data_IF_395429930533
#
_entry.id   IF_395429930533
#
_cell.length_a   1.000
_cell.length_b   1.000
_cell.length_c   1.000
_cell.angle_alpha   90.00
_cell.angle_beta   90.00
_cell.angle_gamma   90.00
#
_symmetry.space_group_name_H-M   'P 1'
#
loop_
_entity.id
_entity.type
_entity.pdbx_description
1 polymer ?
#
# COMPACT_ATOMS: atom_id res chain seq x y z
N UNK A 1 4.46 -15.81 -36.49
CA UNK A 1 3.74 -15.48 -35.61
C UNK A 1 4.20 -13.92 -34.66
N UNK A 2 2.93 -13.21 -35.12
CA UNK A 2 3.12 -12.32 -35.08
C UNK A 2 3.18 -11.59 -33.37
N UNK A 3 4.55 -11.09 -32.92
CA UNK A 3 5.03 -10.66 -32.04
C UNK A 3 3.97 -9.44 -31.04
N UNK A 4 2.94 -10.09 -29.96
CA UNK A 4 2.12 -9.16 -29.09
C UNK A 4 2.92 -8.25 -28.52
N UNK A 5 2.88 -6.99 -29.36
CA UNK A 5 3.73 -5.71 -28.68
C UNK A 5 2.83 -5.45 -27.60
N UNK A 6 3.15 -5.90 -25.99
CA UNK A 6 3.11 -4.96 -24.96
C UNK A 6 2.53 -3.63 -24.76
N UNK A 7 1.28 -3.55 -25.50
CA UNK A 7 1.55 -2.12 -25.27
C UNK A 7 0.80 -1.56 -24.06
N UNK A 8 1.08 -1.25 -23.33
CA UNK A 8 0.94 -0.46 -22.31
C UNK A 8 0.48 0.64 -22.29
N UNK A 9 -0.75 1.03 -21.91
CA UNK A 9 -1.92 1.77 -22.63
C UNK A 9 -1.65 2.95 -21.43
N UNK A 10 -0.86 2.58 -20.26
CA UNK A 10 -0.93 3.78 -19.53
C UNK A 10 0.26 3.89 -18.76
N UNK A 11 1.28 3.34 -19.18
CA UNK A 11 2.87 2.84 -18.39
C UNK A 11 3.52 4.52 -19.28
N UNK A 12 3.59 5.14 -17.73
CA UNK A 12 4.81 6.15 -17.40
C UNK A 12 4.04 7.56 -18.16
N UNK A 13 3.50 8.21 -18.35
CA UNK A 13 3.22 9.37 -18.77
C UNK A 13 2.71 10.00 -17.02
N UNK A 14 3.88 10.31 -16.45
CA UNK A 14 3.29 10.98 -15.65
C UNK A 14 4.10 12.57 -15.59
N UNK A 15 3.37 12.88 -16.14
CA UNK A 15 3.66 14.68 -15.67
C UNK A 15 3.05 14.54 -14.38
N UNK A 16 4.01 15.19 -13.49
CA UNK A 16 4.14 15.70 -12.54
C UNK A 16 3.80 14.69 -10.67
N UNK A 17 4.48 13.50 -11.03
CA UNK A 17 4.32 12.36 -9.91
C UNK A 17 2.73 12.30 -9.58
N UNK A 18 1.67 12.68 -10.11
CA UNK A 18 0.47 12.89 -10.05
C UNK A 18 -0.62 11.39 -10.10
N UNK A 19 -0.12 11.14 -8.16
CA UNK A 19 -0.55 9.89 -8.23
C UNK A 19 -2.23 9.64 -8.77
N UNK A 20 -2.56 8.56 -9.15
CA UNK A 20 -4.22 8.37 -9.72
C UNK A 20 -5.60 8.39 -9.02
N UNK A 21 -6.01 8.52 -9.33
CA UNK A 21 -7.14 8.82 -8.08
C UNK A 21 -7.74 7.28 -7.55
N UNK A 22 -7.40 6.57 -8.47
CA UNK A 22 -7.43 4.92 -7.70
C UNK A 22 -6.39 4.50 -6.19
N UNK A 23 -5.32 5.14 -6.34
CA UNK A 23 -4.88 5.08 -5.65
C UNK A 23 -5.20 5.52 -4.28
N UNK A 24 -6.08 6.69 -4.51
CA UNK A 24 -6.72 7.51 -2.87
C UNK A 24 -7.55 6.64 -2.43
N UNK A 25 -8.65 5.38 -3.56
CA UNK A 25 -9.65 5.05 -3.20
C UNK A 25 -8.61 3.69 -2.26
N UNK A 26 -7.67 2.77 -2.47
CA UNK A 26 -7.28 2.05 -1.71
C UNK A 26 -6.37 2.21 -0.55
N UNK A 27 -6.04 3.72 -0.86
CA UNK A 27 -5.48 3.80 0.70
C UNK A 27 -6.58 4.38 1.61
N UNK A 28 -7.83 4.71 1.39
CA UNK A 28 -8.72 5.08 2.47
C UNK A 28 -9.27 3.27 2.81
N UNK A 29 -9.64 2.39 1.59
CA UNK A 29 -9.40 1.02 1.84
C UNK A 29 -8.63 0.58 2.70
N UNK A 30 -7.59 0.53 2.87
CA UNK A 30 -6.88 0.37 4.10
C UNK A 30 -6.76 0.95 5.41
N UNK A 31 -6.86 2.58 5.46
CA UNK A 31 -7.36 3.36 6.66
C UNK A 31 -8.71 2.45 7.05
N UNK A 32 -9.77 2.57 6.62
CA UNK A 32 -10.67 1.71 7.72
C UNK A 32 -10.49 0.48 7.93
N UNK A 33 -9.98 -0.70 7.20
CA UNK A 33 -9.42 -1.67 7.34
C UNK A 33 -8.73 -1.83 9.01
N UNK A 34 -7.24 -0.84 9.06
CA UNK A 34 -6.88 -0.90 10.15
C UNK A 34 -7.46 -0.77 11.46
N UNK A 35 -8.54 0.44 11.06
CA UNK A 35 -9.11 0.76 12.01
C UNK A 35 -10.29 -0.32 12.58
N UNK A 36 -11.21 -1.29 11.61
CA UNK A 36 -11.41 -2.08 11.76
C UNK A 36 -10.98 -3.04 12.57
N UNK A 37 -9.85 -3.63 12.29
CA UNK A 37 -9.22 -4.76 12.98
C UNK A 37 -8.76 -4.51 14.29
N UNK A 38 -8.70 -3.21 14.28
CA UNK A 38 -8.16 -2.61 15.65
C UNK A 38 -9.40 -2.22 16.19
N UNK A 39 -10.53 -2.38 16.26
CA UNK A 39 -11.98 -2.63 17.00
C UNK A 39 -12.40 -3.99 16.95
N UNK A 40 -12.20 -4.95 16.53
CA UNK A 40 -12.23 -6.18 17.20
C UNK A 40 -11.84 -6.57 18.72
N UNK A 41 -10.89 -6.13 19.25
CA UNK A 41 -10.67 -6.02 20.40
C UNK A 41 -11.54 -6.13 21.52
N UNK A 42 -11.95 -4.71 21.20
CA UNK A 42 -12.80 -3.83 21.78
C UNK A 42 -14.48 -4.34 21.51
N UNK A 43 -14.81 -4.64 20.39
CA UNK A 43 -15.83 -5.29 20.07
C UNK A 43 -16.18 -6.60 20.41
N UNK A 44 -14.96 -7.44 20.89
CA UNK A 44 -15.46 -8.61 21.26
C UNK A 44 -16.06 -9.12 22.46
N UNK A 45 -15.66 -7.93 23.51
CA UNK A 45 -15.98 -7.20 24.92
C UNK A 45 -17.46 -7.13 24.94
N UNK A 46 -18.00 -6.34 24.19
CA UNK A 46 -19.54 -5.74 24.04
C UNK A 46 -20.19 -6.75 23.77
N UNK A 47 -20.00 -6.98 21.64
CA UNK A 47 -21.09 -7.93 20.87
C UNK A 47 -19.60 -8.76 19.94
N UNK A 48 -19.89 -10.33 19.95
CA UNK A 48 -19.58 -10.77 19.25
C UNK A 48 -19.87 -11.09 17.79
N UNK A 49 -21.12 -10.51 17.52
CA UNK A 49 -21.51 -10.39 15.53
C UNK A 49 -20.67 -9.33 15.63
N UNK A 50 -20.69 -8.09 16.42
CA UNK A 50 -20.06 -6.70 15.72
C UNK A 50 -18.31 -6.69 15.32
N UNK A 51 -17.68 -7.59 16.72
CA UNK A 51 -16.45 -8.09 16.18
C UNK A 51 -16.27 -8.96 15.13
N UNK A 52 -16.95 -9.91 14.44
CA UNK A 52 -17.08 -10.50 13.33
C UNK A 52 -17.23 -9.60 11.94
N UNK A 53 -17.93 -8.24 12.09
CA UNK A 53 -18.17 -7.42 11.57
C UNK A 53 -16.92 -6.91 10.95
N UNK A 54 -16.51 -6.19 11.91
CA UNK A 54 -14.95 -5.64 11.84
C UNK A 54 -14.16 -6.83 11.27
N UNK A 55 -14.03 -7.83 12.15
CA UNK A 55 -13.20 -9.15 11.34
C UNK A 55 -13.23 -8.99 9.97
N UNK A 56 -14.10 -9.05 9.15
CA UNK A 56 -14.44 -9.13 7.62
C UNK A 56 -13.91 -8.12 7.11
N UNK A 57 -14.32 -6.88 7.25
CA UNK A 57 -14.45 -5.48 6.75
C UNK A 57 -12.41 -5.33 6.90
N UNK A 58 -12.21 -5.81 7.64
CA UNK A 58 -10.36 -5.43 8.19
C UNK A 58 -9.37 -6.61 7.45
N UNK A 59 -9.88 -7.50 7.34
CA UNK A 59 -9.48 -8.25 6.50
C UNK A 59 -9.71 -8.40 5.20
N UNK A 60 -10.65 -8.22 4.85
CA UNK A 60 -11.16 -7.81 3.56
C UNK A 60 -10.63 -6.73 2.81
N UNK A 61 -10.59 -5.82 3.30
CA UNK A 61 -10.29 -4.22 2.69
C UNK A 61 -8.69 -4.19 3.00
N UNK A 62 -7.95 -4.99 3.33
CA UNK A 62 -6.49 -5.30 3.77
C UNK A 62 -6.37 -6.18 2.72
N UNK A 63 -6.69 -7.54 2.25
CA UNK A 63 -6.59 -8.02 1.23
C UNK A 63 -6.84 -7.38 0.06
N UNK A 64 -7.45 -6.70 -0.71
CA UNK A 64 -7.59 -5.76 -1.63
C UNK A 64 -6.90 -4.72 -1.82
N UNK A 65 -6.35 -3.79 -0.67
CA UNK A 65 -5.37 -2.85 -0.62
C UNK A 65 -4.14 -3.62 -0.78
N UNK A 66 -3.77 -5.05 -0.49
CA UNK A 66 -2.24 -5.23 -0.68
C UNK A 66 -2.15 -5.90 -2.31
N UNK A 67 -3.51 -6.43 -2.45
CA UNK A 67 -3.38 -7.39 -3.85
C UNK A 67 -2.68 -6.10 -5.22
N UNK A 68 -3.47 -4.83 -4.73
CA UNK A 68 -3.16 -3.83 -5.43
C UNK A 68 -1.86 -3.25 -5.32
N UNK A 69 -1.48 -3.24 -4.18
CA UNK A 69 -0.01 -2.95 -3.85
C UNK A 69 1.39 -3.98 -4.36
N UNK A 70 0.91 -5.06 -4.43
CA UNK A 70 1.59 -6.35 -5.10
C UNK A 70 1.16 -6.09 -6.39
N UNK A 71 0.79 -5.91 -7.03
CA UNK A 71 0.71 -6.05 -8.48
C UNK A 71 1.32 -5.22 -9.25
N UNK A 72 1.54 -3.75 -8.47
CA UNK A 72 2.12 -2.18 -8.85
C UNK A 72 3.36 -2.55 -8.65
N UNK A 73 3.93 -3.06 -7.37
CA UNK A 73 5.57 -3.07 -7.38
C UNK A 73 5.83 -4.29 -7.98
N UNK A 74 5.12 -5.47 -8.95
CA UNK A 74 5.81 -6.37 -9.05
C UNK A 74 5.87 -5.86 -11.08
N UNK A 75 4.99 -4.90 -11.28
CA UNK A 75 5.00 -4.38 -12.59
C UNK A 75 6.14 -3.77 -12.41
N UNK A 76 6.80 -2.96 -11.48
CA UNK A 76 7.87 -1.82 -11.48
C UNK A 76 9.28 -2.97 -11.48
N UNK A 77 8.72 -3.88 -10.44
CA UNK A 77 10.06 -4.71 -10.28
C UNK A 77 10.72 -5.68 -11.76
N UNK A 78 10.04 -5.45 -12.74
CA UNK A 78 9.86 -6.65 -13.94
C UNK A 78 10.58 -5.58 -14.50
N UNK A 79 10.25 -4.41 -14.64
CA UNK A 79 10.70 -3.36 -15.52
C UNK A 79 12.14 -2.76 -14.75
N UNK A 80 12.58 -3.11 -13.87
CA UNK A 80 13.88 -2.71 -13.07
C UNK A 80 14.16 -3.73 -13.59
N UNK A 81 14.31 -4.57 -13.12
CA UNK A 81 15.28 -6.40 -14.26
C UNK A 81 15.04 -6.21 -15.71
N UNK A 82 14.02 -6.02 -16.31
CA UNK A 82 14.21 -6.21 -18.13
C UNK A 82 15.21 -5.16 -18.37
N UNK A 83 15.33 -4.11 -17.53
CA UNK A 83 16.13 -2.85 -18.44
C UNK A 83 17.59 -2.90 -17.69
N UNK A 84 17.45 -4.11 -16.28
CA UNK A 84 19.23 -3.89 -16.08
C UNK A 84 19.45 -2.96 -15.54
N UNK A 85 18.28 -1.69 -14.60
CA UNK A 85 18.57 -0.54 -14.24
C UNK A 85 19.66 -0.09 -13.10
N UNK A 86 19.71 -1.09 -12.21
CA UNK A 86 20.65 -0.89 -11.02
C UNK A 86 22.05 -1.14 -12.14
N UNK A 87 22.25 -2.28 -12.55
CA UNK A 87 23.87 -2.62 -13.33
C UNK A 87 23.91 -1.08 -14.60
N UNK A 88 23.20 -0.67 -14.99
CA UNK A 88 23.60 1.01 -15.34
C UNK A 88 23.77 1.81 -14.25
N UNK A 89 23.05 2.01 -14.05
CA UNK A 89 23.16 3.20 -12.46
C UNK A 89 25.00 3.02 -12.16
N UNK A 90 25.00 1.46 -11.64
CA UNK A 90 26.45 1.35 -10.75
C UNK A 90 27.56 1.43 -11.96
N UNK A 91 27.34 0.87 -13.03
CA UNK A 91 28.24 0.73 -14.06
C UNK A 91 28.43 2.13 -14.80
N UNK A 92 28.27 3.58 -14.45
CA UNK A 92 27.96 4.46 -14.68
C UNK A 92 27.50 4.59 -16.26
N UNK A 93 26.49 3.91 -16.79
CA UNK A 93 26.46 3.49 -18.56
C UNK A 93 25.20 4.55 -18.46
N UNK A 94 24.99 5.13 -19.75
CA UNK A 94 23.90 6.04 -19.99
C UNK A 94 22.66 5.46 -19.92
N UNK A 95 21.88 6.27 -19.56
CA UNK A 95 20.47 5.95 -18.74
C UNK A 95 19.70 6.25 -20.24
N UNK A 96 18.68 5.60 -20.93
CA UNK A 96 17.79 5.69 -21.82
C UNK A 96 16.31 6.49 -21.29
N UNK A 97 15.90 7.11 -22.41
CA UNK A 97 14.36 7.85 -21.64
C UNK A 97 13.60 6.71 -21.15
N UNK A 98 13.61 5.65 -21.57
CA UNK A 98 12.84 4.64 -20.64
C UNK A 98 13.42 4.30 -19.48
N UNK A 99 14.44 4.48 -18.87
CA UNK A 99 14.83 4.29 -18.05
C UNK A 99 15.18 5.44 -16.72
N UNK A 100 15.86 6.66 -17.23
CA UNK A 100 14.48 7.78 -16.74
C UNK A 100 13.52 7.42 -15.96
N UNK A 101 12.00 7.53 -17.11
CA UNK A 101 10.77 7.20 -16.76
C UNK A 101 10.72 5.90 -15.60
N UNK A 102 11.56 5.22 -15.78
CA UNK A 102 11.24 3.75 -14.55
C UNK A 102 11.86 4.24 -13.20
N UNK A 103 13.27 5.05 -13.00
CA UNK A 103 13.84 5.71 -11.74
C UNK A 103 12.99 7.04 -11.86
N UNK A 104 12.63 7.45 -12.40
CA UNK A 104 11.89 9.07 -12.03
C UNK A 104 10.25 8.24 -11.15
N UNK A 105 9.40 7.26 -11.87
CA UNK A 105 8.61 6.45 -11.11
C UNK A 105 9.03 5.89 -9.39
N UNK A 106 10.13 5.74 -9.86
CA UNK A 106 10.59 5.15 -8.32
C UNK A 106 10.50 5.90 -7.15
N UNK A 107 11.47 6.70 -8.29
CA UNK A 107 11.59 7.98 -6.69
C UNK A 107 10.20 8.80 -6.27
N UNK A 108 9.03 9.02 -7.51
CA UNK A 108 8.17 9.75 -6.92
C UNK A 108 7.36 9.05 -6.16
N UNK A 109 6.85 7.22 -6.49
CA UNK A 109 6.40 6.25 -5.34
C UNK A 109 7.54 6.57 -3.76
N UNK A 110 8.54 6.50 -3.75
CA UNK A 110 9.43 6.75 -2.45
C UNK A 110 9.13 8.05 -2.00
N UNK A 111 8.34 9.16 -2.77
CA UNK A 111 8.43 10.12 -2.12
C UNK A 111 6.78 10.85 -1.44
N UNK A 112 6.07 9.44 -2.05
CA UNK A 112 4.65 9.41 -1.29
C UNK A 112 4.29 9.46 -0.06
N UNK A 113 3.54 10.74 0.45
CA UNK A 113 2.96 10.53 1.74
C UNK A 113 2.59 9.47 2.09
N UNK A 114 1.69 8.93 1.24
CA UNK A 114 0.55 7.70 1.99
C UNK A 114 0.79 6.35 2.51
N UNK A 115 2.06 5.96 2.21
CA UNK A 115 2.67 4.65 3.11
C UNK A 115 3.05 5.25 4.38
N UNK A 116 3.61 6.91 4.49
CA UNK A 116 3.99 6.94 6.17
C UNK A 116 2.59 7.76 6.57
N UNK A 117 1.82 8.12 6.00
CA UNK A 117 0.48 8.44 7.07
C UNK A 117 -0.33 6.76 7.09
N UNK A 118 -0.28 6.04 6.36
CA UNK A 118 -0.42 4.47 6.89
C UNK A 118 -0.38 3.70 7.95
N UNK A 119 1.39 4.03 8.26
CA UNK A 119 1.91 3.58 8.95
C UNK A 119 2.35 4.54 10.22
N UNK A 120 1.98 5.68 10.26
CA UNK A 120 1.50 6.50 11.46
C UNK A 120 -0.39 6.01 12.03
N UNK A 121 -1.09 5.93 11.08
CA UNK A 121 -2.34 5.50 11.57
C UNK A 121 -2.35 3.99 12.15
N UNK A 122 -1.81 3.17 11.55
CA UNK A 122 -1.67 1.83 12.37
C UNK A 122 -0.70 1.74 13.47
N UNK A 123 0.39 2.74 13.71
CA UNK A 123 0.70 2.61 14.88
C UNK A 123 -0.03 3.80 16.19
N UNK A 124 -0.86 4.78 15.61
CA UNK A 124 -1.54 5.74 16.68
C UNK A 124 -2.98 4.34 16.89
N UNK A 125 -3.75 4.08 16.12
CA UNK A 125 -4.95 2.92 16.54
C UNK A 125 -4.55 2.08 17.60
N UNK A 126 -3.54 1.72 16.94
CA UNK A 126 -2.43 0.02 17.67
C UNK A 126 -2.29 0.52 19.20
N UNK A 127 -1.55 2.14 19.19
CA UNK A 127 -1.08 2.18 20.62
C UNK A 127 -2.29 2.63 21.53
N UNK A 128 -3.26 3.25 20.96
CA UNK A 128 -4.43 3.09 21.33
C UNK A 128 -5.44 1.89 21.93
N UNK A 129 -5.72 1.20 20.94
CA UNK A 129 -6.45 0.03 21.03
C UNK A 129 -5.54 -0.63 22.79
N UNK A 130 -4.61 -0.80 22.18
CA UNK A 130 -3.39 -1.58 23.15
C UNK A 130 -3.78 -0.89 24.58
N UNK A 131 -3.77 0.52 24.90
CA UNK A 131 -3.84 1.32 26.43
C UNK A 131 -5.18 0.88 26.67
N UNK A 132 -6.22 1.06 25.39
CA UNK A 132 -7.68 0.44 26.01
C UNK A 132 -7.78 -0.97 26.54
N UNK A 133 -6.83 -1.97 25.54
CA UNK A 133 -7.10 -3.19 25.89
C UNK A 133 -6.40 -3.52 27.87
N UNK A 134 -5.10 -2.85 27.90
CA UNK A 134 -4.84 -3.03 29.37
C UNK A 134 -5.31 -1.99 30.39
N UNK A 135 -6.02 -1.02 30.36
CA UNK A 135 -6.70 -0.65 30.60
C UNK A 135 -8.20 -1.17 31.05
N UNK A 136 -8.85 -2.48 30.41
CA UNK A 136 -9.54 -2.87 30.49
C UNK A 136 -9.49 -4.45 31.76
N UNK A 137 -8.35 -4.51 31.24
CA UNK A 137 -7.65 -5.99 31.48
C UNK A 137 -7.45 -5.66 33.27
N UNK A 138 -7.08 -4.80 33.44
CA UNK A 138 -6.72 -4.15 35.05
C UNK A 138 -8.04 -3.54 35.62
N UNK A 139 -8.37 -2.63 35.13
CA UNK A 139 -9.52 -1.78 36.15
C UNK A 139 -11.30 -2.58 35.42
N UNK A 140 -11.33 -3.52 34.92
CA UNK A 140 -12.90 -3.76 35.07
C UNK A 140 -12.57 -5.26 35.27
N UNK A 141 -11.17 -5.52 35.76
CA UNK A 141 -11.79 -7.22 37.24
C UNK A 141 -12.55 -7.29 38.30
#
# INVERSE_FOLDING_TARGET
>A
MKKKEFVCHDCFELKKCKEPFVSWIFFFIALVAVIALRAVNIALDFNPILAKIFWYVGVGGFLVFFLYKFKNYNILQREITRTNLVDKLLSKKELTEHDKNVLGTIVCQLSSKKDKINYLFIFVFSAIALALAIYADFFKR
#
